data_IF_499476959270
#
_entry.id   IF_499476959270
#
_cell.length_a   1.000
_cell.length_b   1.000
_cell.length_c   1.000
_cell.angle_alpha   90.00
_cell.angle_beta   90.00
_cell.angle_gamma   90.00
#
_symmetry.space_group_name_H-M   'P 1'
#
loop_
_entity.id
_entity.type
_entity.pdbx_description
1 polymer ?
#
# COMPACT_ATOMS: atom_id res chain seq x y z
N UNK A 1 -5.20 2.18 17.79
CA UNK A 1 -5.25 3.85 17.81
C UNK A 1 -4.36 4.10 18.90
N UNK A 2 -3.02 5.06 18.53
CA UNK A 2 -2.41 4.99 19.66
C UNK A 2 -1.41 6.10 19.05
N UNK A 3 -1.32 7.43 19.20
CA UNK A 3 -0.59 8.10 19.64
C UNK A 3 1.90 8.58 18.63
N UNK A 4 1.86 7.45 18.05
CA UNK A 4 3.18 7.79 17.62
C UNK A 4 3.10 6.83 16.21
N UNK A 5 2.88 7.28 14.97
CA UNK A 5 2.84 6.69 13.73
C UNK A 5 4.87 6.05 13.68
N UNK A 6 5.09 5.28 13.89
CA UNK A 6 6.23 4.78 13.81
C UNK A 6 6.88 5.11 12.44
N UNK A 7 7.64 5.65 11.81
CA UNK A 7 8.58 5.58 10.48
C UNK A 7 7.77 5.23 9.21
N UNK A 8 7.69 6.49 9.13
CA UNK A 8 7.12 6.61 7.11
C UNK A 8 8.18 6.29 6.73
N UNK A 9 8.20 4.96 6.14
CA UNK A 9 9.16 4.58 5.02
C UNK A 9 9.03 5.33 3.98
N UNK A 10 9.39 6.42 3.05
CA UNK A 10 8.87 6.95 1.95
C UNK A 10 9.32 6.35 1.03
N UNK A 11 8.30 5.57 0.46
CA UNK A 11 8.28 4.54 -0.78
C UNK A 11 7.56 5.75 -1.91
N UNK A 12 8.45 6.15 -3.23
CA UNK A 12 7.96 6.52 -4.22
C UNK A 12 6.83 5.83 -4.87
N UNK A 13 5.82 6.40 -5.63
CA UNK A 13 4.80 5.22 -6.29
C UNK A 13 5.38 4.93 -7.11
N UNK A 14 4.75 3.57 -7.33
CA UNK A 14 5.64 3.05 -8.46
C UNK A 14 5.34 3.02 -9.79
N UNK A 15 6.42 3.81 -10.87
CA UNK A 15 6.02 4.09 -11.89
C UNK A 15 6.44 2.68 -13.24
N UNK A 16 5.39 2.65 -14.32
CA UNK A 16 5.23 1.70 -14.77
C UNK A 16 6.20 1.67 -15.86
N UNK A 17 7.22 1.09 -16.27
CA UNK A 17 8.15 1.40 -17.47
C UNK A 17 7.68 1.55 -18.91
N UNK A 18 6.49 0.73 -19.00
CA UNK A 18 6.28 0.17 -20.21
C UNK A 18 4.70 1.15 -20.65
N UNK A 19 4.18 2.09 -21.75
CA UNK A 19 2.64 2.66 -21.59
C UNK A 19 1.86 1.78 -21.43
N UNK A 20 1.71 1.73 -20.11
CA UNK A 20 0.39 0.90 -20.36
C UNK A 20 -1.03 1.18 -21.20
N UNK A 21 -2.01 0.64 -21.66
CA UNK A 21 -3.44 0.62 -21.84
C UNK A 21 -4.07 1.79 -21.20
N UNK A 22 -5.38 1.99 -21.17
CA UNK A 22 -5.56 3.13 -21.09
C UNK A 22 -6.76 2.35 -19.39
N UNK A 23 -7.25 1.46 -20.32
CA UNK A 23 -8.24 0.35 -18.71
C UNK A 23 -6.67 -0.21 -17.38
N UNK A 24 -5.71 -0.39 -17.62
CA UNK A 24 -4.83 -1.24 -16.17
C UNK A 24 -4.26 0.55 -15.76
N UNK A 25 -4.62 1.83 -16.57
CA UNK A 25 -4.32 2.84 -15.87
C UNK A 25 -5.31 3.44 -14.98
N UNK A 26 -6.70 2.99 -15.47
CA UNK A 26 -7.73 3.42 -14.65
C UNK A 26 -8.06 2.71 -13.42
N UNK A 27 -7.51 1.44 -13.78
CA UNK A 27 -7.67 0.79 -12.47
C UNK A 27 -6.60 1.11 -11.29
N UNK A 28 -5.37 1.22 -11.91
CA UNK A 28 -4.18 1.81 -10.43
C UNK A 28 -5.22 2.97 -10.41
N UNK A 29 -5.74 3.81 -10.72
CA UNK A 29 -5.91 5.31 -10.34
C UNK A 29 -7.48 5.07 -9.00
N UNK A 30 -8.37 4.15 -9.72
CA UNK A 30 -9.40 3.36 -8.33
C UNK A 30 -8.88 2.84 -7.13
N UNK A 31 -7.55 1.75 -7.31
CA UNK A 31 -6.97 1.44 -6.50
C UNK A 31 -6.21 2.63 -5.51
N UNK A 32 -5.76 3.39 -5.93
CA UNK A 32 -4.88 4.54 -5.54
C UNK A 32 -6.52 5.07 -4.50
N UNK A 33 -7.69 5.33 -4.89
CA UNK A 33 -8.70 6.16 -4.27
C UNK A 33 -9.26 5.54 -3.31
N UNK A 34 -9.24 4.02 -3.82
CA UNK A 34 -10.16 3.26 -2.73
C UNK A 34 -9.05 2.57 -1.62
N UNK A 35 -8.13 2.27 -2.16
CA UNK A 35 -7.27 1.90 -0.93
C UNK A 35 -5.62 2.57 -0.20
N UNK A 36 -5.81 4.28 -0.84
CA UNK A 36 -5.15 5.07 -0.46
C UNK A 36 -6.12 5.33 1.46
N UNK A 37 -7.13 5.83 1.22
CA UNK A 37 -7.53 6.12 2.24
C UNK A 37 -8.35 5.04 3.19
N UNK A 38 -8.43 3.86 2.70
CA UNK A 38 -9.06 3.11 3.75
C UNK A 38 -7.39 2.28 4.23
N UNK A 39 -6.59 2.13 3.20
CA UNK A 39 -5.49 1.00 3.92
C UNK A 39 -3.89 1.74 4.09
N UNK A 40 -4.05 2.91 3.90
CA UNK A 40 -2.49 3.36 3.81
C UNK A 40 -1.77 3.71 2.15
N UNK A 41 -2.46 2.46 1.29
CA UNK A 41 -1.87 2.33 -0.48
C UNK A 41 -1.26 3.25 -0.62
N UNK A 42 0.42 2.98 -0.95
CA UNK A 42 0.94 3.73 -1.34
C UNK A 42 1.50 3.57 -2.97
N UNK A 43 1.16 2.66 -4.09
CA UNK A 43 0.96 2.02 -5.09
C UNK A 43 2.60 1.51 -5.55
N UNK A 44 2.77 0.40 -4.60
CA UNK A 44 3.91 -0.25 -4.58
C UNK A 44 4.31 -1.37 -5.63
N UNK A 45 3.36 -1.27 -7.05
CA UNK A 45 3.18 -1.91 -7.76
C UNK A 45 3.14 -3.75 -8.01
N UNK A 46 2.85 -3.86 -6.29
CA UNK A 46 2.52 -5.30 -5.92
C UNK A 46 2.00 -4.98 -4.86
N UNK A 47 0.18 -5.81 -5.19
CA UNK A 47 -0.81 -5.62 -4.17
C UNK A 47 -0.95 -7.12 -3.58
N UNK A 48 -0.71 -6.85 -2.01
CA UNK A 48 -0.46 -7.87 -1.13
C UNK A 48 -1.33 -7.56 -0.17
N UNK A 49 -2.81 -6.75 -0.07
CA UNK A 49 -3.31 -6.99 1.19
C UNK A 49 -4.04 -7.92 1.11
N UNK A 50 -4.44 -8.64 0.56
CA UNK A 50 -5.25 -10.12 0.70
C UNK A 50 -4.27 -11.16 0.93
N UNK A 51 -3.13 -10.81 0.86
CA UNK A 51 -2.44 -11.68 1.66
C UNK A 51 -1.57 -11.28 3.39
N UNK A 52 -1.95 -9.99 3.64
CA UNK A 52 -1.43 -9.69 4.76
C UNK A 52 -2.99 -9.56 5.36
N UNK A 53 -4.10 -9.93 5.35
CA UNK A 53 -5.03 -9.67 6.17
C UNK A 53 -5.68 -8.20 6.04
N UNK A 54 -5.79 -7.62 4.93
CA UNK A 54 -5.70 -6.26 4.40
C UNK A 54 -5.19 -5.00 5.40
N UNK A 55 -3.99 -5.13 5.52
CA UNK A 55 -2.80 -4.21 5.96
C UNK A 55 -2.10 -3.48 5.48
N UNK A 56 -1.78 -2.82 5.42
CA UNK A 56 -0.61 -2.82 3.97
C UNK A 56 0.66 -2.32 5.29
N UNK A 57 1.85 -2.92 4.61
CA UNK A 57 3.27 -3.27 5.20
C UNK A 57 3.82 -1.65 5.65
N UNK A 58 3.70 -0.96 4.61
CA UNK A 58 4.28 0.19 5.08
C UNK A 58 3.43 1.58 5.92
N UNK A 59 2.39 0.78 6.79
CA UNK A 59 1.72 1.53 7.81
C UNK A 59 1.95 0.89 9.08
N UNK A 60 2.80 -0.51 8.63
CA UNK A 60 3.09 -1.25 9.66
C UNK A 60 4.47 -0.68 10.59
N UNK A 61 4.37 -0.04 11.59
CA UNK A 61 5.99 -0.35 12.64
C UNK A 61 6.61 -0.67 12.31
N UNK A 62 6.62 -1.82 12.30
CA UNK A 62 7.33 -3.32 11.80
C UNK A 62 7.85 -3.66 11.22
N UNK A 63 7.53 -3.37 9.65
CA UNK A 63 7.49 -3.24 8.38
C UNK A 63 7.56 -5.25 8.39
N UNK A 64 6.91 -5.76 9.01
CA UNK A 64 6.50 -7.27 8.65
C UNK A 64 5.53 -7.40 7.48
N UNK A 65 5.75 -8.18 6.68
CA UNK A 65 5.28 -8.92 5.95
C UNK A 65 4.06 -9.66 6.28
N UNK A 66 4.78 -10.61 7.46
CA UNK A 66 3.90 -11.78 7.87
C UNK A 66 3.98 -11.76 9.48
N UNK A 67 3.10 -11.53 10.04
CA UNK A 67 2.30 -11.30 11.38
C UNK A 67 1.68 -10.55 11.96
N UNK A 68 0.99 -10.67 12.71
CA UNK A 68 0.13 -9.62 13.70
C UNK A 68 0.94 -7.95 13.63
N UNK A 69 -0.11 -7.11 12.96
CA UNK A 69 1.03 -6.19 13.31
C UNK A 69 0.76 -5.24 14.60
N UNK A 70 -0.24 -5.96 15.94
CA UNK A 70 -0.74 -5.50 16.86
C UNK A 70 0.73 -5.82 17.70
N UNK A 71 1.27 -5.21 18.56
CA UNK A 71 1.35 -5.14 19.89
C UNK A 71 1.04 -4.12 20.69
#
# INVERSE_FOLDING_TARGET
MTGIKPSRRWQPAFYPFKKEKFGPRLLARVELLVKGPLWGCRMCGNCLLQETAFICPMECPKGLRNGPCGG
#
